data_IF_947283146826
#
_entry.id   IF_947283146826
#
_cell.length_a   1.000
_cell.length_b   1.000
_cell.length_c   1.000
_cell.angle_alpha   90.00
_cell.angle_beta   90.00
_cell.angle_gamma   90.00
#
_symmetry.space_group_name_H-M   'P 1'
#
loop_
_entity.id
_entity.type
_entity.pdbx_description
1 polymer ?
#
# COMPACT_ATOMS: atom_id res chain seq x y z
N UNK A 1 30.09 -81.31 -10.51
CA UNK A 1 28.92 -81.32 -11.67
C UNK A 1 29.65 -80.41 -13.02
N UNK A 2 29.71 -80.68 -13.92
CA UNK A 2 30.33 -80.99 -15.54
C UNK A 2 29.82 -79.76 -15.78
N UNK A 3 30.75 -78.99 -16.73
CA UNK A 3 30.11 -78.26 -18.45
C UNK A 3 29.69 -77.01 -18.70
N UNK A 4 30.54 -76.49 -18.75
CA UNK A 4 30.38 -76.09 -20.16
C UNK A 4 29.43 -74.37 -20.67
N UNK A 5 29.84 -73.36 -20.86
CA UNK A 5 29.66 -72.70 -22.52
C UNK A 5 30.23 -71.34 -22.62
N UNK A 6 31.29 -71.20 -23.09
CA UNK A 6 31.47 -70.84 -25.02
C UNK A 6 31.25 -69.40 -25.39
N UNK A 7 31.82 -68.89 -25.76
CA UNK A 7 32.06 -67.58 -26.74
C UNK A 7 31.17 -66.64 -26.96
N UNK A 8 30.96 -65.17 -26.64
CA UNK A 8 30.21 -64.63 -27.98
C UNK A 8 31.49 -63.13 -27.58
N UNK A 9 31.76 -62.47 -29.39
CA UNK A 9 32.08 -61.13 -29.64
C UNK A 9 31.00 -60.84 -30.62
N UNK A 10 30.34 -59.84 -30.12
CA UNK A 10 29.69 -58.81 -31.86
C UNK A 10 29.20 -57.79 -31.12
N UNK A 11 30.33 -57.01 -31.70
CA UNK A 11 29.49 -55.34 -32.16
C UNK A 11 28.99 -55.22 -33.12
N UNK A 12 27.70 -54.48 -33.26
CA UNK A 12 27.04 -53.93 -34.31
C UNK A 12 26.68 -52.86 -34.57
N UNK A 13 27.15 -51.66 -34.76
CA UNK A 13 26.82 -50.53 -35.30
C UNK A 13 25.96 -50.59 -36.37
N UNK A 14 24.53 -50.13 -35.81
CA UNK A 14 23.69 -49.77 -36.60
C UNK A 14 23.25 -48.26 -37.45
N UNK A 15 23.85 -48.47 -38.95
CA UNK A 15 23.66 -46.97 -39.65
C UNK A 15 22.39 -46.99 -39.27
N UNK A 16 22.10 -45.67 -39.47
CA UNK A 16 20.59 -44.62 -39.73
C UNK A 16 20.83 -44.55 -41.38
N UNK A 17 20.05 -45.08 -42.16
CA UNK A 17 19.63 -44.87 -43.61
C UNK A 17 18.91 -45.23 -43.83
N UNK A 18 17.66 -43.69 -44.02
CA UNK A 18 16.48 -43.52 -45.09
C UNK A 18 15.15 -43.32 -44.40
N UNK A 19 14.14 -42.77 -44.96
CA UNK A 19 13.89 -41.90 -45.74
C UNK A 19 12.45 -41.65 -46.13
N UNK A 20 12.57 -39.88 -46.06
CA UNK A 20 10.94 -39.42 -46.02
C UNK A 20 10.41 -38.18 -46.54
N UNK A 21 10.93 -37.73 -47.90
CA UNK A 21 11.22 -36.32 -48.29
C UNK A 21 9.32 -36.37 -48.83
N UNK A 22 9.06 -35.15 -48.21
CA UNK A 22 7.37 -35.07 -48.42
C UNK A 22 7.58 -33.92 -47.67
N UNK A 23 7.42 -32.48 -49.42
CA UNK A 23 7.22 -31.23 -49.06
C UNK A 23 5.92 -31.32 -48.45
N UNK A 24 5.48 -30.54 -47.96
CA UNK A 24 4.57 -28.91 -47.85
C UNK A 24 4.86 -28.19 -46.58
N UNK A 25 5.07 -26.87 -46.52
CA UNK A 25 5.38 -25.97 -45.60
C UNK A 25 4.91 -25.73 -44.35
N UNK A 26 5.75 -26.12 -43.15
CA UNK A 26 5.77 -24.93 -42.45
C UNK A 26 6.91 -24.70 -41.50
N UNK A 27 7.51 -23.82 -41.13
CA UNK A 27 8.81 -24.60 -40.87
C UNK A 27 9.16 -25.10 -39.10
N UNK A 28 10.47 -25.36 -38.61
CA UNK A 28 10.95 -26.38 -37.69
C UNK A 28 10.25 -25.28 -36.57
N UNK A 29 9.73 -25.89 -35.06
CA UNK A 29 9.54 -25.15 -33.75
C UNK A 29 10.21 -24.58 -33.53
N UNK A 30 9.60 -23.15 -32.85
CA UNK A 30 10.82 -22.55 -31.53
C UNK A 30 9.47 -23.50 -30.26
N UNK A 31 10.86 -24.31 -30.02
CA UNK A 31 10.44 -24.89 -28.65
C UNK A 31 9.95 -23.52 -27.80
N UNK A 32 8.28 -23.86 -27.58
CA UNK A 32 8.23 -22.07 -26.69
C UNK A 32 8.95 -22.40 -25.45
N UNK A 33 9.71 -21.45 -25.19
CA UNK A 33 10.03 -21.16 -23.54
C UNK A 33 8.90 -21.56 -22.80
N UNK A 34 9.18 -22.31 -21.58
CA UNK A 34 8.06 -22.71 -20.67
C UNK A 34 7.74 -21.08 -20.09
N UNK A 35 6.76 -20.33 -20.24
CA UNK A 35 6.53 -19.03 -19.71
C UNK A 35 6.41 -19.47 -17.78
N UNK A 36 7.62 -18.94 -17.14
CA UNK A 36 7.32 -19.17 -16.02
C UNK A 36 5.68 -18.92 -14.97
N UNK A 37 5.37 -20.15 -14.67
CA UNK A 37 3.75 -19.82 -14.35
C UNK A 37 4.42 -18.32 -12.88
N UNK A 38 3.20 -17.92 -13.51
CA UNK A 38 2.87 -16.48 -12.82
C UNK A 38 2.54 -17.06 -11.12
N UNK A 39 3.57 -17.02 -10.38
CA UNK A 39 3.52 -16.86 -9.01
C UNK A 39 2.34 -15.92 -8.41
N UNK A 40 1.35 -16.56 -8.30
CA UNK A 40 0.22 -16.13 -7.73
C UNK A 40 0.57 -15.10 -6.50
N UNK A 41 1.04 -14.01 -6.46
CA UNK A 41 1.65 -13.26 -5.01
C UNK A 41 0.90 -12.39 -5.07
N UNK A 42 0.15 -11.98 -3.74
CA UNK A 42 -0.55 -11.09 -3.28
C UNK A 42 0.30 -10.26 -2.54
N UNK A 43 -0.32 -8.78 -2.10
CA UNK A 43 0.14 -7.85 -1.58
C UNK A 43 -0.45 -7.49 -0.19
N UNK A 44 -0.33 -7.66 1.04
CA UNK A 44 -0.87 -7.75 2.30
C UNK A 44 -0.62 -7.21 2.95
N UNK A 45 -1.60 -6.40 3.74
CA UNK A 45 -1.14 -5.17 4.83
C UNK A 45 -0.37 -5.79 6.00
N UNK A 46 0.67 -5.24 7.17
CA UNK A 46 0.81 -5.58 7.87
C UNK A 46 0.67 -4.84 9.24
N UNK A 47 0.63 -3.35 8.49
CA UNK A 47 1.04 -2.35 9.64
C UNK A 47 0.96 -1.18 8.94
N UNK A 48 0.37 -0.07 9.49
CA UNK A 48 0.48 1.49 9.20
C UNK A 48 1.28 2.34 10.70
N UNK A 49 2.04 3.20 9.61
CA UNK A 49 2.59 4.45 10.44
C UNK A 49 2.76 5.76 10.01
N UNK A 50 2.16 5.97 11.70
CA UNK A 50 2.15 7.67 11.73
C UNK A 50 3.01 8.90 11.54
N UNK A 51 3.48 9.54 10.76
CA UNK A 51 4.33 10.39 10.90
C UNK A 51 3.98 11.72 10.73
N UNK A 52 4.54 12.68 11.35
CA UNK A 52 4.21 14.44 11.54
C UNK A 52 5.37 15.05 10.69
N UNK A 53 4.51 16.06 9.57
CA UNK A 53 5.13 16.80 8.98
C UNK A 53 5.11 18.06 9.22
N UNK A 54 5.99 19.29 9.30
CA UNK A 54 5.12 20.88 8.54
C UNK A 54 4.88 20.75 7.19
N UNK A 55 4.00 21.82 6.81
CA UNK A 55 3.54 21.55 5.26
C UNK A 55 4.26 23.53 5.43
N UNK A 56 5.27 22.96 3.93
CA UNK A 56 5.31 24.35 3.36
C UNK A 56 4.14 25.71 2.95
N UNK A 57 5.00 26.91 3.53
CA UNK A 57 4.00 27.76 3.35
C UNK A 57 3.13 28.31 2.42
N UNK A 58 4.13 27.77 1.37
CA UNK A 58 3.40 28.43 -0.34
C UNK A 58 2.98 27.62 -1.47
N UNK A 59 2.15 26.70 -0.31
CA UNK A 59 0.97 25.60 -1.49
C UNK A 59 -0.01 25.81 -1.74
N UNK A 60 -0.48 25.52 -2.94
CA UNK A 60 -1.80 25.73 -3.88
C UNK A 60 -2.73 25.61 -3.06
N UNK A 61 -3.90 25.98 -2.00
CA UNK A 61 -5.18 25.67 -1.25
C UNK A 61 -5.96 24.49 -1.96
N UNK A 62 -5.53 24.50 -3.80
CA UNK A 62 -6.75 23.90 -4.66
C UNK A 62 -6.00 22.76 -4.88
N UNK A 63 -4.61 22.31 -4.88
CA UNK A 63 -3.41 21.38 -4.57
C UNK A 63 -2.20 21.02 -4.15
N UNK A 64 -2.89 21.02 -2.81
CA UNK A 64 -1.58 20.93 -1.81
C UNK A 64 -0.58 19.85 -2.07
N UNK A 65 0.57 20.15 -2.75
CA UNK A 65 1.71 19.73 -2.64
C UNK A 65 2.13 19.43 -1.25
N UNK A 66 2.64 18.22 -0.44
CA UNK A 66 3.15 18.09 1.30
C UNK A 66 4.67 17.41 1.44
N UNK A 67 5.18 18.34 1.93
CA UNK A 67 6.59 18.10 1.91
C UNK A 67 6.76 17.00 3.25
N UNK A 68 6.98 15.51 2.92
CA UNK A 68 7.24 14.86 3.58
C UNK A 68 8.48 14.03 4.33
N UNK A 69 9.45 15.20 3.37
CA UNK A 69 11.26 15.11 3.74
C UNK A 69 11.68 15.73 5.11
N UNK A 70 10.73 16.73 5.87
CA UNK A 70 10.79 16.99 7.13
C UNK A 70 9.95 17.21 8.05
N UNK A 71 10.08 16.25 8.91
CA UNK A 71 9.62 15.88 10.03
C UNK A 71 9.31 16.78 11.14
N UNK A 72 7.74 17.29 11.33
CA UNK A 72 7.78 18.47 12.78
C UNK A 72 8.62 18.02 13.79
N UNK A 73 9.09 18.75 13.86
CA UNK A 73 10.04 18.76 15.78
C UNK A 73 8.65 19.31 16.90
N UNK A 74 8.44 18.59 17.90
CA UNK A 74 7.94 19.07 19.30
C UNK A 74 8.12 20.31 19.76
N UNK A 75 9.73 20.78 19.57
CA UNK A 75 9.70 22.32 20.11
C UNK A 75 9.34 23.38 19.89
N UNK A 76 8.19 23.34 18.34
CA UNK A 76 7.87 24.19 17.44
C UNK A 76 6.64 24.37 17.70
N UNK A 77 6.10 25.59 18.06
CA UNK A 77 4.64 25.97 17.96
C UNK A 77 4.29 25.49 16.58
N UNK A 78 3.69 25.58 15.96
CA UNK A 78 2.56 25.06 15.19
C UNK A 78 1.35 25.26 14.52
N UNK A 79 0.71 25.99 13.91
CA UNK A 79 -0.84 26.91 13.11
C UNK A 79 -1.29 25.01 13.17
N UNK A 80 -2.86 24.87 13.28
CA UNK A 80 -2.94 23.64 12.73
C UNK A 80 -3.50 22.89 11.30
N UNK A 81 -2.97 24.31 10.21
CA UNK A 81 -3.04 24.51 8.98
C UNK A 81 -1.66 24.48 8.61
N UNK A 82 -0.72 24.14 8.97
CA UNK A 82 0.88 23.98 8.63
C UNK A 82 1.37 22.98 9.70
N UNK A 83 -0.08 21.27 9.77
CA UNK A 83 0.43 20.36 10.19
C UNK A 83 -0.19 19.11 9.15
N UNK A 84 0.71 18.56 8.82
CA UNK A 84 -0.03 16.85 8.07
C UNK A 84 0.65 15.70 8.82
N UNK A 85 -0.15 14.85 9.23
CA UNK A 85 -0.56 13.27 9.67
C UNK A 85 -0.54 12.30 8.60
N UNK A 86 0.92 11.90 8.09
CA UNK A 86 1.32 10.88 6.96
C UNK A 86 1.13 9.80 7.67
N UNK A 87 0.24 9.17 6.98
CA UNK A 87 -0.09 7.50 7.10
C UNK A 87 0.63 6.77 6.11
N UNK A 88 1.54 5.85 6.73
CA UNK A 88 2.12 4.63 5.82
C UNK A 88 2.21 3.74 5.45
N UNK A 89 1.27 2.63 4.87
CA UNK A 89 1.31 1.28 5.32
C UNK A 89 1.57 0.65 4.81
N UNK A 90 2.40 -0.52 5.70
CA UNK A 90 3.41 -1.38 5.25
C UNK A 90 2.95 -2.58 4.87
N UNK A 91 3.55 -2.77 3.91
CA UNK A 91 3.14 -4.34 2.81
C UNK A 91 4.37 -5.33 3.07
N UNK A 92 4.00 -6.58 2.66
CA UNK A 92 4.51 -8.11 2.70
C UNK A 92 3.67 -8.35 1.76
N UNK A 93 4.69 -8.80 0.76
CA UNK A 93 4.34 -9.87 -0.32
C UNK A 93 4.19 -11.10 -0.17
N UNK A 94 3.20 -12.02 -0.67
CA UNK A 94 3.10 -13.77 -0.29
C UNK A 94 2.88 -14.42 -1.23
N UNK A 95 3.45 -15.17 -1.46
CA UNK A 95 2.88 -15.83 -2.88
C UNK A 95 1.92 -17.26 -2.14
N UNK A 96 1.03 -17.27 -2.77
CA UNK A 96 -0.31 -18.79 -2.24
C UNK A 96 0.54 -19.71 -2.98
N UNK A 97 1.43 -20.87 -1.98
CA UNK A 97 1.61 -21.81 -2.64
C UNK A 97 0.56 -22.54 -3.53
N UNK A 98 0.55 -23.10 -4.42
CA UNK A 98 -0.58 -24.28 -5.21
C UNK A 98 -0.01 -25.15 -4.39
N UNK A 99 -0.51 -26.62 -3.63
CA UNK A 99 -0.81 -27.31 -3.35
C UNK A 99 0.11 -28.10 -4.29
N UNK A 100 -0.01 -28.22 -5.34
CA UNK A 100 0.83 -28.82 -6.47
C UNK A 100 2.64 -28.86 -6.57
N UNK A 101 2.95 -27.72 -5.72
CA UNK A 101 4.31 -27.22 -5.93
C UNK A 101 5.15 -27.54 -4.76
N UNK A 102 6.12 -28.56 -5.04
CA UNK A 102 7.09 -29.17 -3.99
C UNK A 102 8.42 -29.64 -4.84
N UNK A 103 9.18 -29.17 -5.04
CA UNK A 103 10.31 -28.37 -5.28
C UNK A 103 11.43 -29.17 -6.43
N UNK A 104 11.66 -28.12 -7.48
CA UNK A 104 13.30 -28.21 -7.53
C UNK A 104 13.72 -26.65 -8.89
N UNK A 105 14.20 -25.84 -7.96
CA UNK A 105 15.00 -25.27 -8.80
C UNK A 105 15.70 -24.06 -8.17
N UNK A 106 16.29 -23.33 -7.79
CA UNK A 106 17.34 -22.37 -7.31
C UNK A 106 17.31 -21.32 -8.35
N UNK A 107 16.67 -19.79 -8.06
CA UNK A 107 16.44 -19.27 -9.33
C UNK A 107 17.57 -18.05 -8.72
N UNK A 108 18.82 -17.76 -9.14
CA UNK A 108 19.36 -16.35 -8.81
C UNK A 108 18.37 -15.44 -9.01
N UNK A 109 18.64 -14.42 -8.20
CA UNK A 109 17.71 -13.29 -8.20
C UNK A 109 17.78 -12.17 -9.49
N UNK A 110 17.01 -12.35 -10.57
CA UNK A 110 16.95 -11.52 -11.53
C UNK A 110 15.54 -10.10 -11.69
N UNK A 111 16.43 -9.26 -10.55
CA UNK A 111 15.89 -7.87 -10.46
C UNK A 111 15.50 -7.36 -12.22
N UNK A 112 14.06 -7.14 -12.74
CA UNK A 112 13.70 -6.93 -13.61
C UNK A 112 13.57 -5.18 -13.02
N UNK A 113 13.69 -4.34 -13.28
CA UNK A 113 13.09 -2.95 -13.05
C UNK A 113 12.25 -2.25 -14.20
N UNK A 114 11.54 -1.95 -13.80
CA UNK A 114 10.78 -0.89 -14.97
C UNK A 114 9.28 -1.39 -15.87
N UNK A 115 8.04 -0.76 -14.78
CA UNK A 115 7.41 -0.06 -15.48
C UNK A 115 6.43 0.61 -14.51
N UNK A 116 6.39 2.13 -14.44
CA UNK A 116 5.61 3.21 -13.70
C UNK A 116 5.30 2.68 -12.03
N UNK A 117 5.17 3.73 -11.23
CA UNK A 117 4.30 2.93 -9.77
C UNK A 117 3.35 3.22 -9.88
N UNK A 118 2.93 2.49 -10.59
CA UNK A 118 0.96 2.06 -9.64
C UNK A 118 1.44 1.07 -8.18
N UNK A 119 1.21 2.06 -7.05
CA UNK A 119 1.39 1.55 -5.88
C UNK A 119 1.03 0.12 -5.89
N UNK A 120 1.29 -0.57 -4.90
CA UNK A 120 0.68 -1.95 -4.50
C UNK A 120 -0.50 -1.90 -3.82
N UNK A 121 -1.63 -2.51 -4.91
CA UNK A 121 -3.16 -2.79 -4.44
C UNK A 121 -2.83 -4.12 -3.20
N UNK A 122 -2.87 -3.19 -1.95
CA UNK A 122 -3.17 -4.33 -1.26
C UNK A 122 -4.66 -5.44 -0.85
N UNK A 123 -4.90 -6.63 -0.69
CA UNK A 123 -5.94 -7.51 -0.76
C UNK A 123 -7.15 -7.20 0.43
N UNK A 124 -6.58 -6.37 1.44
CA UNK A 124 -7.55 -5.86 2.61
C UNK A 124 -7.87 -4.38 1.92
N UNK A 125 -8.95 -4.05 2.30
CA UNK A 125 -9.74 -2.69 2.62
C UNK A 125 -9.63 -2.37 3.96
N UNK A 126 -9.87 -1.00 3.84
CA UNK A 126 -10.28 -0.18 5.40
C UNK A 126 -11.43 0.31 5.48
N UNK A 127 -12.14 -0.44 6.88
CA UNK A 127 -13.73 -0.69 7.11
C UNK A 127 -13.68 0.68 7.75
N UNK A 128 -12.72 0.97 8.99
CA UNK A 128 -12.86 2.40 10.00
C UNK A 128 -11.46 2.64 9.71
N UNK A 129 -11.95 4.11 10.08
CA UNK A 129 -10.79 5.21 10.63
C UNK A 129 -11.32 6.03 11.72
N UNK A 130 -10.19 5.75 13.21
CA UNK A 130 -11.10 6.11 14.09
C UNK A 130 -9.67 7.56 14.90
N UNK A 131 -10.11 8.66 14.68
CA UNK A 131 -9.33 9.22 14.87
C UNK A 131 -10.22 10.08 16.61
N UNK A 132 -9.05 9.99 17.57
CA UNK A 132 -9.03 10.74 19.17
C UNK A 132 -7.91 11.39 19.45
N UNK A 133 -8.06 11.89 20.52
CA UNK A 133 -6.80 13.22 21.45
C UNK A 133 -7.20 12.59 22.74
N UNK A 134 -5.51 12.65 23.55
CA UNK A 134 -5.80 12.64 25.20
C UNK A 134 -5.91 13.74 26.11
N UNK A 135 -6.41 14.86 24.85
CA UNK A 135 -6.83 16.19 25.48
C UNK A 135 -8.26 16.94 24.80
N UNK A 136 -8.68 17.57 25.69
CA UNK A 136 -10.17 18.33 24.75
C UNK A 136 -9.39 19.33 23.96
N UNK A 137 -10.18 18.88 22.80
CA UNK A 137 -9.68 19.54 21.37
C UNK A 137 -10.36 20.68 21.77
N UNK A 138 -12.06 21.16 22.06
CA UNK A 138 -12.64 22.09 22.33
C UNK A 138 -13.68 21.74 22.99
N UNK A 139 -14.52 22.33 23.80
CA UNK A 139 -15.84 22.15 24.27
C UNK A 139 -16.90 21.05 23.66
N UNK A 140 -16.75 21.18 22.46
CA UNK A 140 -17.97 20.38 22.17
C UNK A 140 -17.09 18.66 21.42
N UNK A 141 -15.87 18.98 22.16
CA UNK A 141 -14.89 17.63 21.44
C UNK A 141 -13.82 17.43 22.46
N UNK A 142 -14.01 17.09 23.71
CA UNK A 142 -13.46 16.68 24.76
C UNK A 142 -12.94 15.54 24.54
N UNK A 143 -11.80 14.82 25.97
CA UNK A 143 -10.85 13.92 25.17
C UNK A 143 -11.43 12.69 24.83
N UNK A 144 -10.71 12.02 24.50
CA UNK A 144 -11.33 10.67 23.57
C UNK A 144 -12.70 11.05 22.77
N UNK A 145 -12.85 12.09 22.25
CA UNK A 145 -13.83 12.34 21.43
C UNK A 145 -13.59 12.24 19.42
N UNK A 146 -14.85 11.34 18.89
CA UNK A 146 -14.72 11.35 17.66
C UNK A 146 -14.10 12.36 17.01
N UNK A 147 -12.98 12.54 16.14
CA UNK A 147 -12.36 14.06 15.06
C UNK A 147 -12.85 13.89 14.10
N UNK A 148 -13.35 12.45 13.48
CA UNK A 148 -13.28 12.22 11.54
C UNK A 148 -13.70 13.58 10.86
N UNK A 149 -14.57 14.16 11.50
CA UNK A 149 -15.47 15.24 10.55
C UNK A 149 -14.46 16.79 10.74
N UNK A 150 -13.23 16.83 11.49
CA UNK A 150 -12.19 17.96 11.57
C UNK A 150 -10.80 17.36 11.05
N UNK A 151 -11.03 15.95 10.20
CA UNK A 151 -9.77 15.95 9.57
C UNK A 151 -10.24 15.35 8.27
N UNK A 152 -9.57 15.97 7.28
CA UNK A 152 -9.72 16.14 5.37
C UNK A 152 -8.32 15.09 5.43
N UNK A 153 -8.67 14.25 4.46
CA UNK A 153 -8.16 13.26 3.72
C UNK A 153 -7.69 13.65 2.29
N UNK A 154 -6.30 14.41 2.17
CA UNK A 154 -5.65 15.33 0.66
C UNK A 154 -4.99 14.41 0.01
N UNK A 155 -4.89 13.14 0.86
CA UNK A 155 -3.54 12.21 -0.13
C UNK A 155 -4.04 10.91 -0.22
N UNK A 156 -4.39 9.72 -0.87
CA UNK A 156 -4.49 8.45 -0.70
C UNK A 156 -4.59 8.24 -1.94
N UNK A 157 -4.27 8.42 -3.15
CA UNK A 157 -4.15 7.83 -4.24
C UNK A 157 -3.54 9.14 -5.17
N UNK A 158 -2.96 8.48 -6.45
CA UNK A 158 -1.74 9.39 -7.43
C UNK A 158 -2.70 10.05 -7.92
N UNK A 159 -3.82 9.63 -8.08
CA UNK A 159 -5.10 10.70 -9.01
C UNK A 159 -6.08 11.62 -7.49
N UNK A 160 -5.82 11.75 -6.55
CA UNK A 160 -6.29 12.50 -5.37
C UNK A 160 -7.85 12.31 -5.39
N UNK A 161 -8.43 11.36 -5.96
CA UNK A 161 -10.53 11.44 -5.96
C UNK A 161 -11.09 11.39 -5.19
N UNK A 162 -10.42 12.28 -3.75
CA UNK A 162 -11.12 12.41 -2.10
C UNK A 162 -11.38 14.04 -1.81
N UNK A 163 -12.42 14.25 -3.58
CA UNK A 163 -12.67 15.74 -2.95
C UNK A 163 -14.43 16.01 -3.68
N UNK A 164 -14.71 17.26 -3.35
CA UNK A 164 -15.97 17.93 -4.00
C UNK A 164 -15.83 19.63 -4.25
N UNK A 165 -16.38 19.83 -5.16
CA UNK A 165 -16.19 21.34 -5.39
C UNK A 165 -17.71 21.41 -4.09
N UNK A 166 -17.36 22.94 -3.55
CA UNK A 166 -18.27 23.23 -2.48
C UNK A 166 -18.35 24.94 -2.87
N UNK A 167 -18.93 25.53 -3.63
CA UNK A 167 -18.68 27.17 -3.80
C UNK A 167 -17.78 27.40 -4.60
N UNK A 168 -17.64 26.71 -6.09
CA UNK A 168 -16.06 26.40 -6.74
C UNK A 168 -14.82 26.56 -5.88
N UNK A 169 -14.75 25.81 -4.90
CA UNK A 169 -13.97 25.77 -4.04
C UNK A 169 -13.76 24.21 -3.86
N UNK A 170 -12.59 23.14 -3.74
CA UNK A 170 -12.45 22.33 -4.00
C UNK A 170 -12.28 22.09 -2.57
N UNK A 171 -13.31 20.99 -2.23
CA UNK A 171 -12.85 20.96 -0.33
C UNK A 171 -12.84 19.54 -0.60
N UNK A 172 -11.68 18.81 0.35
CA UNK A 172 -11.58 18.02 0.07
C UNK A 172 -11.72 16.80 1.13
N UNK A 173 -12.63 15.46 1.48
CA UNK A 173 -13.76 14.71 2.16
C UNK A 173 -12.75 14.24 3.65
N UNK A 174 -13.46 14.94 4.46
CA UNK A 174 -13.35 14.44 5.52
C UNK A 174 -13.43 13.27 6.09
N UNK A 175 -12.46 12.50 6.92
CA UNK A 175 -11.99 11.03 7.45
C UNK A 175 -13.60 10.79 7.12
N UNK A 176 -14.63 10.96 7.51
CA UNK A 176 -15.95 10.56 7.81
C UNK A 176 -16.45 10.44 6.75
N UNK A 177 -16.36 11.17 5.51
CA UNK A 177 -16.69 11.35 4.50
C UNK A 177 -16.46 10.26 3.65
N UNK A 178 -14.65 10.01 3.96
CA UNK A 178 -14.00 9.07 3.32
C UNK A 178 -14.42 7.20 3.44
N UNK A 179 -14.79 7.26 4.49
CA UNK A 179 -15.06 6.26 5.28
C UNK A 179 -16.25 5.84 4.54
N UNK A 180 -17.22 6.62 4.67
CA UNK A 180 -19.03 6.56 4.25
C UNK A 180 -18.80 6.26 3.05
N UNK A 181 -17.67 6.81 2.06
CA UNK A 181 -17.45 6.52 0.02
C UNK A 181 -16.79 4.98 0.07
N UNK A 182 -15.91 4.90 0.91
CA UNK A 182 -15.60 3.19 0.85
C UNK A 182 -16.77 2.54 1.13
N UNK A 183 -17.37 2.67 1.89
CA UNK A 183 -18.44 1.78 2.70
C UNK A 183 -19.81 1.59 0.69
N UNK A 184 -19.67 2.48 0.72
CA UNK A 184 -21.14 2.86 -0.72
C UNK A 184 -20.41 2.16 -2.15
N UNK A 185 -18.72 2.22 -2.00
CA UNK A 185 -18.18 2.08 -3.76
C UNK A 185 -17.20 1.03 -3.64
N UNK A 186 -17.46 0.07 -2.80
CA UNK A 186 -17.02 -1.47 -2.93
C UNK A 186 -15.59 -1.41 -2.30
N UNK A 187 -14.97 -0.51 -1.33
CA UNK A 187 -13.99 -0.69 -0.55
C UNK A 187 -13.32 0.14 -0.47
N UNK A 188 -12.03 0.74 0.40
CA UNK A 188 -11.32 1.58 0.22
C UNK A 188 -9.75 0.93 0.45
N UNK A 189 -9.19 0.48 -0.72
CA UNK A 189 -7.83 -0.29 -0.37
C UNK A 189 -6.68 0.21 1.36
N UNK A 190 -6.35 -0.73 1.49
CA UNK A 190 -5.64 -0.26 2.63
C UNK A 190 -4.35 0.38 1.92
N UNK A 191 -3.94 -0.29 0.78
CA UNK A 191 -2.50 -0.01 0.41
C UNK A 191 -2.52 1.18 0.24
N UNK A 192 -1.29 2.19 0.04
CA UNK A 192 -0.74 3.36 -0.30
C UNK A 192 -0.54 4.45 1.10
N UNK A 193 0.10 5.54 0.59
CA UNK A 193 0.28 6.19 1.62
C UNK A 193 -0.76 7.37 1.66
N UNK A 194 -1.76 8.06 2.64
CA UNK A 194 -2.43 8.73 2.97
C UNK A 194 -1.83 9.94 3.89
N UNK A 195 -2.49 11.29 3.66
CA UNK A 195 -2.34 12.29 4.55
C UNK A 195 -3.34 12.66 4.90
N UNK A 196 -3.81 13.21 6.04
CA UNK A 196 -4.56 13.74 7.00
C UNK A 196 -4.16 15.48 7.75
N UNK A 197 -5.16 16.01 7.31
CA UNK A 197 -4.85 17.50 7.50
C UNK A 197 -6.21 17.58 8.52
N UNK A 198 -5.75 18.42 10.02
CA UNK A 198 -7.21 19.51 10.58
C UNK A 198 -7.80 20.17 9.56
N UNK A 199 -9.22 20.67 9.37
CA UNK A 199 -9.72 21.30 8.69
C UNK A 199 -10.01 22.40 10.02
N UNK A 200 -10.08 22.52 11.09
CA UNK A 200 -10.27 23.33 12.38
C UNK A 200 -9.28 23.12 12.93
N UNK A 201 -8.69 23.64 14.26
CA UNK A 201 -7.70 24.11 15.22
C UNK A 201 -8.30 23.38 16.56
N UNK A 202 -7.33 23.26 17.57
CA UNK A 202 -8.35 23.45 18.70
C UNK A 202 -8.52 24.31 19.49
N UNK A 203 -9.44 24.25 20.22
CA UNK A 203 -9.51 25.89 20.81
C UNK A 203 -8.83 26.25 21.92
N UNK A 204 -8.13 25.42 22.63
CA UNK A 204 -6.66 25.58 23.68
C UNK A 204 -5.57 25.56 23.26
N UNK A 205 -4.42 26.15 23.61
CA UNK A 205 -2.98 26.01 22.96
C UNK A 205 -2.99 24.89 24.26
N UNK A 206 -2.41 23.65 23.93
CA UNK A 206 -2.00 22.45 24.13
C UNK A 206 -1.16 21.79 23.60
N UNK A 207 -0.56 21.14 24.49
CA UNK A 207 0.34 19.86 23.53
C UNK A 207 -0.50 18.87 23.46
N UNK A 208 -1.33 18.16 22.02
CA UNK A 208 -1.77 17.43 21.73
C UNK A 208 -1.36 16.01 21.00
N UNK A 209 -1.35 14.76 21.79
CA UNK A 209 -1.36 13.72 20.69
C UNK A 209 -2.67 13.24 20.21
N UNK A 210 -2.82 12.49 19.20
CA UNK A 210 -3.97 11.79 18.35
C UNK A 210 -3.55 10.45 18.46
N UNK A 211 -4.61 9.53 18.74
CA UNK A 211 -4.84 8.14 18.59
C UNK A 211 -5.81 7.90 17.44
N UNK A 212 -4.94 7.27 16.53
CA UNK A 212 -5.95 6.99 15.16
C UNK A 212 -5.95 5.24 15.10
N UNK A 213 -7.13 4.86 15.06
CA UNK A 213 -7.35 3.19 14.68
C UNK A 213 -8.02 2.97 13.51
N UNK A 214 -7.51 2.04 12.98
CA UNK A 214 -7.89 1.55 12.01
C UNK A 214 -7.98 -0.29 11.38
N UNK A 215 -9.31 -0.08 10.91
CA UNK A 215 -9.89 -1.43 10.85
C UNK A 215 -9.96 -1.74 9.73
N UNK A 216 -9.17 -3.03 9.05
CA UNK A 216 -9.66 -3.79 7.88
C UNK A 216 -10.92 -4.98 7.55
N UNK A 217 -11.24 -4.90 6.60
CA UNK A 217 -12.25 -6.42 6.20
C UNK A 217 -11.89 -7.39 6.57
N UNK A 218 -10.45 -7.76 7.03
CA UNK A 218 -10.74 -9.12 7.46
C UNK A 218 -10.24 -8.88 9.06
N UNK A 219 -10.69 -7.75 9.85
CA UNK A 219 -10.99 -7.99 11.02
C UNK A 219 -9.60 -7.43 11.76
N UNK A 220 -8.19 -7.33 11.20
CA UNK A 220 -7.13 -6.92 11.86
C UNK A 220 -7.45 -4.80 12.76
N UNK A 221 -7.12 -4.66 13.64
CA UNK A 221 -7.48 -3.22 13.99
C UNK A 221 -5.78 -2.95 14.35
N UNK A 222 -5.53 -1.97 13.77
CA UNK A 222 -3.95 -1.23 14.10
C UNK A 222 -4.61 0.21 15.01
N UNK A 223 -3.49 0.27 15.85
CA UNK A 223 -3.79 1.51 16.76
C UNK A 223 -2.59 2.27 16.41
N UNK A 224 -2.64 3.36 16.32
CA UNK A 224 -1.38 4.22 16.15
C UNK A 224 -1.56 5.40 17.22
N UNK A 225 -0.31 6.07 17.45
CA UNK A 225 0.01 6.93 18.08
C UNK A 225 0.91 7.90 17.84
N UNK A 226 0.52 9.47 17.97
CA UNK A 226 0.96 10.64 17.16
C UNK A 226 1.71 10.82 18.01
N UNK A 227 3.70 11.34 17.65
CA UNK A 227 3.82 12.64 18.79
C UNK A 227 3.15 13.80 19.27
N UNK A 228 3.28 14.26 20.53
CA UNK A 228 3.01 15.62 20.58
C UNK A 228 3.11 16.62 20.16
N UNK A 229 1.82 17.42 19.36
CA UNK A 229 1.94 18.20 18.62
C UNK A 229 1.58 19.44 19.36
N UNK A 230 2.76 20.93 19.58
CA UNK A 230 2.31 22.39 19.96
C UNK A 230 1.45 22.95 19.27
N UNK A 231 0.13 23.35 19.65
CA UNK A 231 -0.76 24.34 18.26
C UNK A 231 -0.27 25.46 18.73
N UNK A 232 -0.08 26.65 18.16
CA UNK A 232 -0.58 28.06 18.81
C UNK A 232 -1.68 28.40 19.30
N UNK A 233 -2.00 29.82 20.28
CA UNK A 233 -3.19 29.80 20.59
C UNK A 233 -3.35 30.23 19.66
N UNK A 234 -4.94 30.67 19.40
CA UNK A 234 -5.69 31.79 18.57
C UNK A 234 -5.68 32.62 19.14
N UNK A 235 -4.49 33.62 18.35
CA UNK A 235 -4.27 35.20 18.74
C UNK A 235 -5.67 35.79 18.24
N UNK A 236 -6.63 35.77 19.24
CA UNK A 236 -8.05 36.65 18.84
C UNK A 236 -7.42 37.98 19.10
#
# INVERSE_FOLDING_TARGET
MMRMKTLGVLALSGVLTGCGSGSDGTAPGQGGQPKPSEKNSKIVTQGFEVRIYNRLAEQDTQNPEYNRDTPYQVTEQVTYQDIVFGLDTQTKSVTTASWLDIPHSFSLITKAYALSPIPPHTEEDIVSIDITSASDFSEAYPSGSKLNALFSVTYADTLNKYYSYKNDVKTFFTVEEYVQYGQANGGLNAGFTRNLILNTGPDYPVNMTFYIEIELDNGKIFSLETQDVAFKGVDN
#
